data_IF_669933250338
#
_entry.id   IF_669933250338
#
_cell.length_a   1.000
_cell.length_b   1.000
_cell.length_c   1.000
_cell.angle_alpha   90.00
_cell.angle_beta   90.00
_cell.angle_gamma   90.00
#
_symmetry.space_group_name_H-M   'P 1'
#
loop_
_entity.id
_entity.type
_entity.pdbx_description
1 polymer ?
#
# COMPACT_ATOMS: atom_id res chain seq x y z
N UNK A 1 -20.04 -6.21 -33.73
CA UNK A 1 -19.86 -5.84 -32.69
C UNK A 1 -19.00 -6.56 -31.75
N UNK A 2 -17.67 -5.84 -31.90
CA UNK A 2 -16.44 -6.27 -30.63
C UNK A 2 -16.60 -7.10 -29.38
N UNK A 3 -16.48 -8.50 -29.27
CA UNK A 3 -16.68 -8.96 -28.66
C UNK A 3 -15.23 -8.77 -27.47
N UNK A 4 -15.70 -7.87 -26.38
CA UNK A 4 -14.80 -7.31 -25.14
C UNK A 4 -14.40 -8.35 -23.80
N UNK A 5 -13.47 -9.01 -23.77
CA UNK A 5 -13.27 -9.69 -22.79
C UNK A 5 -13.24 -9.08 -21.16
N UNK A 6 -14.15 -9.29 -20.14
CA UNK A 6 -13.72 -8.75 -18.94
C UNK A 6 -14.14 -10.06 -17.89
N UNK A 7 -13.19 -9.47 -16.87
CA UNK A 7 -13.32 -10.57 -15.80
C UNK A 7 -11.87 -10.32 -14.88
N UNK A 8 -11.83 -11.94 -14.20
CA UNK A 8 -10.68 -11.10 -13.16
C UNK A 8 -9.79 -12.79 -13.36
N UNK A 9 -8.51 -13.03 -12.96
CA UNK A 9 -7.81 -14.05 -13.17
C UNK A 9 -7.07 -14.07 -11.86
N UNK A 10 -6.95 -15.35 -11.16
CA UNK A 10 -6.18 -14.95 -10.04
C UNK A 10 -4.89 -16.40 -10.39
N UNK A 11 -3.77 -15.87 -9.96
CA UNK A 11 -2.75 -17.18 -9.97
C UNK A 11 -1.43 -16.81 -9.20
N UNK A 12 -0.36 -17.81 -9.19
CA UNK A 12 0.75 -17.65 -8.64
C UNK A 12 1.70 -17.12 -9.71
N UNK A 13 2.45 -15.89 -9.48
CA UNK A 13 3.37 -15.27 -10.29
C UNK A 13 5.01 -15.60 -9.20
N UNK A 14 6.11 -14.92 -10.02
CA UNK A 14 7.30 -15.03 -9.86
C UNK A 14 7.94 -13.91 -9.98
N UNK A 15 8.87 -13.20 -9.45
CA UNK A 15 9.98 -12.28 -10.31
C UNK A 15 10.93 -12.79 -10.01
N UNK A 16 12.27 -12.90 -10.50
CA UNK A 16 13.49 -13.30 -9.56
C UNK A 16 13.68 -14.81 -8.74
N UNK A 17 13.08 -14.36 -6.91
CA UNK A 17 13.72 -15.20 -6.46
C UNK A 17 12.06 -15.46 -5.41
N UNK A 18 11.16 -14.23 -5.63
CA UNK A 18 10.25 -13.73 -4.84
C UNK A 18 8.78 -14.71 -5.91
N UNK A 19 7.83 -15.49 -4.85
CA UNK A 19 7.12 -15.67 -5.40
C UNK A 19 5.40 -14.84 -4.78
N UNK A 20 4.51 -14.62 -5.73
CA UNK A 20 3.73 -14.09 -5.07
C UNK A 20 2.26 -14.15 -5.74
N UNK A 21 1.25 -13.70 -4.92
CA UNK A 21 -0.31 -14.08 -5.83
C UNK A 21 -0.16 -13.10 -6.74
N UNK A 22 -0.39 -12.87 -8.37
CA UNK A 22 -1.58 -12.18 -8.94
C UNK A 22 -2.56 -12.49 -8.99
N UNK A 23 -3.44 -10.73 -8.94
CA UNK A 23 -4.82 -10.51 -9.54
C UNK A 23 -4.86 -9.67 -10.05
N UNK A 24 -5.26 -10.38 -11.52
CA UNK A 24 -5.47 -9.47 -13.03
C UNK A 24 -6.89 -9.09 -13.25
N UNK A 25 -7.23 -7.68 -13.45
CA UNK A 25 -8.51 -7.29 -13.45
C UNK A 25 -8.93 -6.89 -14.85
N UNK A 26 -9.90 -7.40 -16.17
CA UNK A 26 -9.62 -6.65 -17.28
C UNK A 26 -11.05 -5.92 -17.30
N UNK A 27 -11.42 -5.05 -18.18
CA UNK A 27 -12.64 -4.27 -18.98
C UNK A 27 -13.63 -3.67 -17.65
N UNK A 28 -15.03 -3.79 -17.65
CA UNK A 28 -16.29 -3.80 -16.53
C UNK A 28 -16.83 -4.84 -16.11
N UNK A 29 -16.38 -4.52 -14.70
CA UNK A 29 -17.11 -5.62 -13.99
C UNK A 29 -18.58 -6.16 -14.20
N UNK A 30 -19.57 -6.47 -14.37
CA UNK A 30 -20.82 -6.73 -14.25
C UNK A 30 -21.57 -7.63 -13.15
N UNK A 31 -22.97 -7.67 -13.38
CA UNK A 31 -23.08 -8.45 -11.92
C UNK A 31 -22.94 -10.01 -11.86
N UNK A 32 -23.12 -10.71 -13.62
CA UNK A 32 -22.75 -11.97 -13.77
C UNK A 32 -21.00 -12.54 -12.89
N UNK A 33 -20.20 -11.59 -13.24
CA UNK A 33 -18.87 -11.88 -12.78
C UNK A 33 -19.01 -12.18 -11.16
N UNK A 34 -19.47 -11.28 -10.86
CA UNK A 34 -19.46 -11.03 -9.02
C UNK A 34 -20.45 -12.59 -8.83
N UNK A 35 -21.30 -13.12 -9.35
CA UNK A 35 -21.72 -13.79 -8.94
C UNK A 35 -21.10 -15.57 -9.33
N UNK A 36 -20.40 -15.26 -10.57
CA UNK A 36 -19.65 -16.76 -10.68
C UNK A 36 -18.26 -16.65 -10.33
N UNK A 37 -17.12 -15.19 -10.77
CA UNK A 37 -15.84 -15.36 -10.41
C UNK A 37 -14.99 -15.29 -8.75
N UNK A 38 -16.25 -14.36 -8.23
CA UNK A 38 -16.22 -14.38 -6.65
C UNK A 38 -15.68 -15.25 -5.70
N UNK A 39 -17.05 -16.42 -6.02
CA UNK A 39 -16.93 -18.04 -5.36
C UNK A 39 -15.54 -18.76 -5.69
N UNK A 40 -14.93 -18.98 -7.33
CA UNK A 40 -14.02 -19.38 -7.40
C UNK A 40 -12.85 -18.80 -6.93
N UNK A 41 -12.79 -17.46 -6.57
CA UNK A 41 -11.15 -16.72 -6.18
C UNK A 41 -11.91 -17.02 -4.96
N UNK A 42 -12.83 -17.34 -4.42
CA UNK A 42 -12.49 -17.15 -2.84
C UNK A 42 -12.47 -18.90 -2.68
N UNK A 43 -12.63 -19.61 -3.56
CA UNK A 43 -12.37 -21.09 -3.03
C UNK A 43 -10.69 -21.30 -3.73
N UNK A 44 -10.16 -20.52 -4.26
CA UNK A 44 -8.92 -20.56 -4.78
C UNK A 44 -7.84 -19.87 -4.24
N UNK A 45 -8.49 -19.16 -3.33
CA UNK A 45 -7.54 -18.76 -1.71
C UNK A 45 -7.72 -19.73 -0.77
N UNK A 46 -8.85 -20.49 -0.42
CA UNK A 46 -9.10 -21.25 0.72
C UNK A 46 -8.20 -22.18 0.51
N UNK A 47 -7.62 -22.41 1.64
CA UNK A 47 -6.25 -23.31 1.85
C UNK A 47 -5.23 -22.83 1.47
N UNK A 48 -4.82 -21.21 1.28
CA UNK A 48 -3.87 -21.22 1.90
C UNK A 48 -3.30 -20.38 3.38
N UNK A 49 -2.39 -21.54 3.67
CA UNK A 49 -2.02 -20.94 4.85
C UNK A 49 -0.57 -20.56 5.10
N UNK A 50 -0.13 -20.16 3.99
CA UNK A 50 1.36 -19.35 4.10
C UNK A 50 1.15 -18.50 4.62
N UNK A 51 1.83 -17.40 5.92
CA UNK A 51 1.34 -16.21 6.76
C UNK A 51 2.01 -14.87 5.55
N UNK A 52 2.94 -15.40 4.36
CA UNK A 52 3.56 -14.42 4.28
C UNK A 52 3.22 -13.93 2.41
N UNK A 53 2.20 -14.40 2.18
CA UNK A 53 1.70 -14.14 0.49
C UNK A 53 1.34 -12.65 0.55
N UNK A 54 2.54 -12.33 -0.65
CA UNK A 54 2.61 -10.67 -1.06
C UNK A 54 1.53 -11.00 -2.58
N UNK A 55 0.84 -9.68 -2.54
CA UNK A 55 0.04 -9.82 -3.64
C UNK A 55 -0.28 -8.53 -4.53
N UNK A 56 0.12 -8.94 -5.93
CA UNK A 56 -0.35 -7.90 -6.72
C UNK A 56 -1.56 -7.79 -7.08
N UNK A 57 -2.43 -6.48 -7.54
CA UNK A 57 -3.95 -6.00 -8.00
C UNK A 57 -3.16 -5.84 -9.30
N UNK A 58 -3.59 -6.00 -10.07
CA UNK A 58 -3.25 -5.75 -11.59
C UNK A 58 -4.65 -4.90 -12.70
N UNK A 59 -4.64 -3.72 -12.29
CA UNK A 59 -6.10 -2.96 -12.75
C UNK A 59 -5.57 -2.05 -13.87
N UNK A 60 -4.65 -2.38 -14.70
CA UNK A 60 -4.12 -1.33 -15.53
C UNK A 60 -4.60 -1.69 -16.88
N UNK A 61 -5.75 -2.63 -17.21
CA UNK A 61 -6.90 -2.98 -18.38
C UNK A 61 -8.25 -2.71 -17.45
N UNK A 62 -8.58 -2.12 -15.70
CA UNK A 62 -9.74 -2.33 -15.79
C UNK A 62 -10.78 -0.82 -15.76
N UNK A 63 -11.63 -1.44 -16.29
CA UNK A 63 -12.14 0.01 -17.28
C UNK A 63 -13.88 0.51 -15.89
N UNK A 64 -13.84 -0.43 -15.25
CA UNK A 64 -15.64 0.22 -13.93
C UNK A 64 -16.16 -1.42 -13.68
N UNK A 65 -16.98 -0.95 -13.12
CA UNK A 65 -17.39 -2.47 -12.32
C UNK A 65 -19.06 -1.54 -12.25
N UNK A 66 -20.17 -2.30 -12.70
CA UNK A 66 -22.08 -2.08 -12.51
C UNK A 66 -22.13 -1.85 -10.93
N UNK A 67 -21.57 -3.24 -10.29
CA UNK A 67 -21.87 -3.22 -8.66
C UNK A 67 -20.67 -3.18 -7.89
N UNK A 68 -20.41 -1.86 -7.47
CA UNK A 68 -19.46 -1.05 -7.18
C UNK A 68 -19.65 -1.88 -5.32
N UNK A 69 -20.74 -1.97 -4.91
CA UNK A 69 -20.87 -2.69 -3.61
C UNK A 69 -20.31 -3.99 -3.24
N UNK A 70 -20.97 -4.93 -4.07
CA UNK A 70 -20.43 -6.35 -4.51
C UNK A 70 -18.61 -6.59 -4.70
N UNK A 71 -17.79 -5.54 -5.22
CA UNK A 71 -16.35 -5.49 -5.03
C UNK A 71 -15.74 -5.13 -4.02
N UNK A 72 -16.68 -4.04 -3.32
CA UNK A 72 -16.70 -3.49 -2.36
C UNK A 72 -16.29 -4.63 -1.20
N UNK A 73 -17.65 -5.18 -0.94
CA UNK A 73 -17.63 -6.24 0.12
C UNK A 73 -16.70 -8.08 -0.08
N UNK A 74 -16.55 -7.70 -1.54
CA UNK A 74 -15.59 -8.85 -1.88
C UNK A 74 -14.29 -8.41 -1.35
N UNK A 75 -13.31 -7.76 -1.34
CA UNK A 75 -12.55 -6.95 -1.24
C UNK A 75 -12.30 -6.67 0.59
N UNK A 76 -13.39 -6.30 0.82
CA UNK A 76 -13.92 -6.28 2.46
C UNK A 76 -14.46 -7.47 3.21
N UNK A 77 -14.90 -7.98 2.19
CA UNK A 77 -15.16 -10.05 2.85
C UNK A 77 -14.38 -10.81 2.91
N UNK A 78 -13.26 -10.82 2.06
CA UNK A 78 -12.05 -11.46 1.74
C UNK A 78 -11.15 -11.86 3.71
N UNK A 79 -12.04 -12.91 4.58
CA UNK A 79 -11.43 -13.32 5.57
C UNK A 79 -9.64 -13.87 5.86
N UNK A 80 -9.12 -13.75 4.53
CA UNK A 80 -7.63 -13.96 4.10
C UNK A 80 -6.88 -12.16 5.04
N UNK A 81 -7.24 -11.51 5.27
CA UNK A 81 -6.66 -10.43 6.19
C UNK A 81 -5.54 -10.67 6.31
N UNK A 82 -5.22 -12.09 7.40
CA UNK A 82 -4.11 -12.14 8.66
C UNK A 82 -3.09 -13.38 7.58
N UNK A 83 -3.95 -13.43 5.65
CA UNK A 83 -2.52 -14.05 5.14
C UNK A 83 -1.98 -13.00 4.24
N UNK A 84 -2.27 -11.91 4.29
CA UNK A 84 -1.65 -10.88 3.52
C UNK A 84 -0.30 -10.35 3.43
N UNK A 85 0.74 -10.22 3.47
CA UNK A 85 1.68 -9.03 4.31
C UNK A 85 2.30 -8.07 3.73
N UNK A 86 1.67 -8.01 1.96
CA UNK A 86 1.78 -6.90 1.16
C UNK A 86 1.01 -6.83 0.15
N UNK A 87 0.27 -5.53 -0.34
CA UNK A 87 -0.34 -5.84 -1.33
C UNK A 87 0.15 -4.33 -2.30
N UNK A 88 -0.24 -4.39 -3.58
CA UNK A 88 0.32 -3.19 -4.19
C UNK A 88 -0.37 -3.68 -5.25
N UNK A 89 -1.02 -2.37 -5.40
CA UNK A 89 -2.14 -2.12 -6.30
C UNK A 89 -1.74 -0.94 -7.91
N UNK A 90 -1.95 -1.46 -9.12
CA UNK A 90 -1.42 -0.54 -10.21
C UNK A 90 -2.45 -0.75 -10.75
N UNK A 91 -2.73 0.22 -11.04
CA UNK A 91 -3.86 0.69 -12.27
C UNK A 91 -3.71 2.44 -12.38
N UNK A 92 -5.13 2.96 -13.19
CA UNK A 92 -5.36 4.74 -13.84
C UNK A 92 -6.08 5.06 -12.67
N UNK A 93 -6.60 5.89 -13.36
CA UNK A 93 -7.48 7.20 -11.95
C UNK A 93 -8.53 6.85 -11.63
N UNK A 94 -9.59 5.25 -11.91
CA UNK A 94 -10.27 5.40 -11.35
C UNK A 94 -10.33 4.68 -10.01
N UNK A 95 -8.98 4.49 -9.29
CA UNK A 95 -8.60 3.37 -7.98
C UNK A 95 -8.10 5.33 -7.04
N UNK A 96 -8.11 6.24 -7.68
CA UNK A 96 -7.79 7.39 -6.78
C UNK A 96 -9.17 7.86 -5.94
N UNK A 97 -10.53 7.57 -6.57
CA UNK A 97 -11.29 7.72 -5.62
C UNK A 97 -11.33 6.47 -4.59
N UNK A 98 -10.91 5.30 -4.77
CA UNK A 98 -11.12 4.21 -3.27
C UNK A 98 -10.04 3.86 -2.97
N UNK A 99 -8.84 4.29 -3.18
CA UNK A 99 -7.73 4.27 -2.70
C UNK A 99 -7.48 4.65 -0.50
N UNK A 100 -8.43 5.31 -0.66
CA UNK A 100 -9.24 6.02 1.07
C UNK A 100 -9.41 5.13 1.75
N UNK A 101 -10.60 4.17 1.29
CA UNK A 101 -11.28 3.44 1.65
C UNK A 101 -10.78 1.81 1.97
N UNK A 102 -9.77 1.36 0.65
CA UNK A 102 -9.45 0.88 0.50
C UNK A 102 -7.85 0.35 2.07
N UNK A 103 -7.05 1.09 2.07
CA UNK A 103 -6.00 2.02 2.66
C UNK A 103 -6.40 1.64 4.24
N UNK A 104 -8.02 2.70 4.55
CA UNK A 104 -8.34 2.17 6.07
C UNK A 104 -8.80 0.83 6.75
N UNK A 105 -8.68 -0.15 5.92
CA UNK A 105 -9.46 -1.56 6.41
C UNK A 105 -8.07 -2.49 6.28
N UNK A 106 -7.11 -2.28 5.30
CA UNK A 106 -5.71 -3.01 5.53
C UNK A 106 -4.98 -2.86 6.74
N UNK A 107 -5.05 -2.00 7.63
CA UNK A 107 -4.47 -1.91 8.80
C UNK A 107 -3.62 -2.75 9.62
N UNK A 108 -3.58 -4.24 8.73
CA UNK A 108 -2.65 -5.40 9.31
C UNK A 108 -2.14 -5.76 8.10
N UNK A 109 -1.68 -5.39 6.99
CA UNK A 109 -0.69 -4.72 6.00
C UNK A 109 -0.26 -3.92 5.26
N UNK A 110 0.87 -3.67 4.71
CA UNK A 110 1.64 -2.94 3.97
C UNK A 110 0.46 -2.85 2.73
N UNK A 111 -0.22 -1.74 2.33
CA UNK A 111 -0.78 -1.62 0.98
C UNK A 111 -0.20 -0.01 0.07
N UNK A 112 0.24 -0.09 -1.44
CA UNK A 112 0.72 1.10 -1.57
C UNK A 112 0.13 0.77 -3.38
N UNK A 113 0.13 1.96 -4.03
CA UNK A 113 -0.56 2.69 -5.25
C UNK A 113 0.33 3.06 -6.19
N UNK A 114 0.54 2.19 -7.47
CA UNK A 114 1.91 2.49 -8.00
C UNK A 114 1.03 3.07 -9.17
N UNK A 115 2.06 3.89 -10.16
CA UNK A 115 1.27 4.22 -11.65
C UNK A 115 2.45 2.90 -12.89
N UNK A 116 3.24 2.11 -12.35
CA UNK A 116 3.40 1.18 -13.19
C UNK A 116 3.79 -0.16 -12.41
N UNK A 117 3.81 -1.42 -13.16
CA UNK A 117 4.06 -2.69 -12.48
C UNK A 117 5.18 -2.73 -11.98
N UNK A 118 6.41 -1.81 -12.47
CA UNK A 118 7.97 -2.01 -12.36
C UNK A 118 8.35 -1.84 -10.69
N UNK A 119 7.41 -0.40 -10.55
CA UNK A 119 7.55 -0.07 -8.97
C UNK A 119 6.82 -1.13 -8.28
N UNK A 120 5.64 -1.57 -8.46
CA UNK A 120 5.16 -2.09 -7.64
C UNK A 120 5.84 -3.88 -7.71
N UNK A 121 6.52 -4.12 -8.19
CA UNK A 121 7.61 -5.65 -8.60
C UNK A 121 8.66 -5.05 -7.81
N UNK A 122 9.21 -4.42 -7.26
CA UNK A 122 10.76 -3.83 -6.88
C UNK A 122 9.63 -3.69 -5.02
N UNK A 123 8.63 -2.99 -5.04
CA UNK A 123 8.27 -2.80 -3.50
C UNK A 123 7.85 -4.17 -3.03
N UNK A 124 7.16 -5.26 -3.52
CA UNK A 124 7.09 -6.20 -3.51
C UNK A 124 8.05 -7.08 -3.10
N UNK A 125 8.88 -7.11 -3.98
CA UNK A 125 10.55 -7.91 -3.54
C UNK A 125 10.96 -7.35 -2.37
N UNK A 126 10.91 -6.12 -2.15
CA UNK A 126 11.43 -5.62 -0.80
C UNK A 126 11.00 -6.81 0.78
N UNK A 127 11.95 -7.69 1.14
CA UNK A 127 11.81 -8.34 2.29
C UNK A 127 10.88 -7.31 2.98
N UNK A 128 10.08 -7.98 4.23
CA UNK A 128 9.26 -7.28 5.07
C UNK A 128 10.48 -7.62 6.44
N UNK A 129 10.73 -6.91 7.19
CA UNK A 129 11.49 -6.93 8.42
C UNK A 129 10.48 -7.25 9.25
N UNK A 130 10.71 -8.47 9.56
CA UNK A 130 10.21 -9.35 10.35
C UNK A 130 10.90 -9.03 11.82
N UNK A 131 10.21 -7.78 12.42
CA UNK A 131 10.49 -7.64 14.18
C UNK A 131 10.87 -8.84 14.56
N UNK A 132 12.09 -9.85 14.75
CA UNK A 132 12.71 -11.02 15.62
C UNK A 132 12.83 -11.00 16.97
N UNK A 133 13.35 -9.23 17.26
CA UNK A 133 13.64 -9.34 18.61
C UNK A 133 12.79 -8.38 19.58
N UNK A 134 12.93 -8.64 20.47
CA UNK A 134 12.27 -8.07 21.65
C UNK A 134 11.76 -6.36 21.59
N UNK A 135 13.13 -5.61 21.20
CA UNK A 135 13.19 -3.95 20.93
C UNK A 135 12.65 -4.15 19.78
N UNK A 136 12.81 -4.81 18.42
CA UNK A 136 12.60 -5.03 17.06
C UNK A 136 10.82 -4.53 17.18
N UNK A 137 10.38 -5.57 18.14
CA UNK A 137 8.57 -5.99 18.39
C UNK A 137 8.34 -4.94 18.52
N UNK A 138 8.67 -3.78 19.68
CA UNK A 138 8.46 -2.81 20.30
C UNK A 138 8.63 -1.77 19.38
N UNK A 139 9.81 -1.01 18.99
CA UNK A 139 9.64 -0.04 17.58
C UNK A 139 8.51 -0.53 16.96
N UNK A 140 8.26 -1.68 15.84
CA UNK A 140 7.30 -1.74 15.16
C UNK A 140 5.99 -1.52 15.66
N UNK A 141 6.00 -2.01 17.02
CA UNK A 141 4.31 -1.96 17.75
C UNK A 141 3.83 0.05 17.94
N UNK A 142 4.90 0.69 17.97
CA UNK A 142 5.54 1.94 17.85
C UNK A 142 5.40 2.62 16.71
N UNK A 143 5.66 1.83 15.31
CA UNK A 143 5.98 2.70 14.27
C UNK A 143 4.95 4.22 14.00
N UNK A 144 3.41 3.77 14.48
CA UNK A 144 2.17 5.09 13.67
C UNK A 144 2.85 6.06 14.81
N UNK A 145 3.23 5.62 16.06
CA UNK A 145 3.03 6.76 17.20
C UNK A 145 4.22 7.95 16.51
N UNK A 146 5.57 6.82 16.12
CA UNK A 146 6.58 7.70 15.83
C UNK A 146 6.39 8.69 14.30
N UNK A 147 5.55 8.26 13.84
CA UNK A 147 5.22 8.99 12.51
C UNK A 147 4.53 10.24 12.88
N UNK A 148 3.31 10.02 13.78
CA UNK A 148 2.39 11.50 14.16
C UNK A 148 3.40 11.87 14.52
N UNK A 149 4.80 11.95 15.77
CA UNK A 149 5.42 12.29 16.70
C UNK A 149 6.15 13.37 15.70
N UNK A 150 6.50 12.76 14.61
CA UNK A 150 7.81 13.65 13.38
C UNK A 150 6.75 14.51 12.42
N UNK A 151 5.51 14.33 12.03
CA UNK A 151 4.49 14.94 11.12
C UNK A 151 3.79 16.50 12.49
N UNK A 152 4.01 16.19 13.25
CA UNK A 152 3.36 16.90 14.89
C UNK A 152 4.56 18.16 14.65
N UNK A 153 6.08 17.01 15.04
CA UNK A 153 6.86 18.46 14.58
C UNK A 153 7.11 19.39 13.68
N UNK A 154 6.75 18.44 12.03
CA UNK A 154 6.60 19.31 11.12
C UNK A 154 5.63 20.25 11.13
N UNK A 155 4.50 20.27 12.14
CA UNK A 155 3.09 21.07 11.82
C UNK A 155 3.52 22.18 12.75
N UNK A 156 3.95 21.68 13.87
CA UNK A 156 4.97 23.17 15.04
C UNK A 156 5.78 24.06 14.49
N UNK A 157 6.71 23.65 13.47
CA UNK A 157 7.39 24.44 13.05
C UNK A 157 7.23 25.13 11.40
N UNK A 158 5.89 24.77 10.79
CA UNK A 158 5.66 25.45 9.81
C UNK A 158 4.32 26.58 10.71
N UNK A 159 3.98 26.25 11.83
CA UNK A 159 3.07 27.65 12.20
C UNK A 159 4.01 28.87 12.81
N UNK A 160 5.09 27.94 13.21
CA UNK A 160 6.08 29.55 13.74
C UNK A 160 6.75 30.47 12.41
N UNK A 161 6.72 29.24 11.13
CA UNK A 161 6.97 30.44 9.86
C UNK A 161 5.77 31.15 9.23
N UNK A 162 4.59 30.88 9.51
CA UNK A 162 3.34 31.70 9.31
C UNK A 162 3.04 32.89 10.30
N UNK A 163 3.66 32.66 11.52
CA UNK A 163 3.66 33.90 12.29
C UNK A 163 4.95 35.04 12.36
N UNK A 164 5.80 34.23 11.46
CA UNK A 164 7.23 35.55 10.74
C UNK A 164 7.34 35.95 9.66
N UNK A 165 6.34 35.68 8.69
CA UNK A 165 6.48 36.14 7.78
C UNK A 165 5.16 36.01 6.98
N UNK A 166 4.66 37.12 6.18
CA UNK A 166 3.64 37.98 6.61
C UNK A 166 2.23 37.17 4.79
N UNK A 167 3.72 36.56 4.08
CA UNK A 167 2.13 35.68 2.70
C UNK A 167 3.62 34.79 2.33
N UNK A 168 3.63 33.67 2.93
CA UNK A 168 4.46 32.21 1.95
C UNK A 168 3.94 31.57 1.60
N UNK A 169 4.48 31.61 0.53
CA UNK A 169 3.95 30.39 -0.42
C UNK A 169 3.87 29.23 0.58
N UNK A 170 2.42 28.27 1.47
CA UNK A 170 2.75 27.62 1.81
C UNK A 170 3.36 25.92 1.77
N UNK A 171 3.42 26.10 0.02
CA UNK A 171 4.07 25.05 -0.40
C UNK A 171 6.15 25.14 0.04
N UNK A 172 6.56 26.50 -0.74
CA UNK A 172 7.71 26.60 -0.37
C UNK A 172 8.27 26.74 0.88
N UNK A 173 7.66 27.04 1.83
CA UNK A 173 8.02 26.91 3.12
C UNK A 173 7.79 25.34 3.72
N UNK A 174 7.21 24.48 3.26
CA UNK A 174 7.21 23.13 3.68
C UNK A 174 8.04 22.36 2.92
N UNK A 175 8.43 22.57 1.82
CA UNK A 175 9.32 22.47 1.02
C UNK A 175 11.19 22.42 1.68
N UNK A 176 10.94 23.60 2.50
CA UNK A 176 12.42 24.16 2.95
C UNK A 176 12.57 23.21 4.30
N UNK A 177 11.44 23.23 4.93
CA UNK A 177 11.02 22.73 6.44
C UNK A 177 11.63 20.84 6.13
N UNK A 178 10.78 20.59 5.46
CA UNK A 178 11.54 19.03 4.34
C UNK A 178 12.74 18.96 4.39
N UNK A 179 13.41 19.80 3.47
CA UNK A 179 14.72 19.32 3.48
C UNK A 179 15.29 19.63 4.91
N UNK A 180 15.56 20.47 5.58
CA UNK A 180 15.98 20.59 6.97
C UNK A 180 16.03 19.31 7.86
N UNK A 181 14.49 19.29 7.63
CA UNK A 181 14.58 17.95 8.43
C UNK A 181 14.80 16.36 7.67
N UNK A 182 15.52 16.55 6.58
CA UNK A 182 15.72 15.63 5.91
C UNK A 182 17.76 15.23 5.93
N UNK A 183 18.16 16.07 6.33
CA UNK A 183 19.28 16.95 6.04
C UNK A 183 19.78 16.18 7.55
N UNK A 184 18.89 16.59 8.58
CA UNK A 184 19.37 16.12 10.21
C UNK A 184 18.96 14.60 10.15
N UNK A 185 18.17 13.99 9.55
CA UNK A 185 18.09 12.68 9.39
C UNK A 185 19.15 11.58 8.77
N UNK A 186 19.83 12.53 7.30
CA UNK A 186 20.68 11.68 7.45
C UNK A 186 22.14 11.73 8.59
N UNK A 187 22.35 12.85 9.53
CA UNK A 187 23.80 13.36 10.43
C UNK A 187 22.84 11.87 11.14
N UNK A 188 21.70 12.16 11.95
CA UNK A 188 21.64 10.81 12.57
C UNK A 188 21.78 9.35 12.03
N UNK A 189 21.35 9.24 10.84
CA UNK A 189 21.22 8.03 10.55
C UNK A 189 22.86 7.58 10.56
N UNK A 190 24.21 8.78 10.07
CA UNK A 190 25.49 8.94 10.25
C UNK A 190 25.77 8.20 11.90
N UNK A 191 25.31 9.06 12.83
CA UNK A 191 25.81 8.58 14.44
C UNK A 191 25.12 7.23 14.55
N UNK A 192 24.02 6.85 14.40
CA UNK A 192 23.75 5.37 14.32
C UNK A 192 24.70 4.32 13.71
N UNK A 193 25.26 4.33 12.79
CA UNK A 193 25.90 3.93 12.03
C UNK A 193 27.60 3.67 12.89
N UNK A 194 27.88 4.78 13.53
CA UNK A 194 28.94 4.99 14.10
C UNK A 194 28.75 4.55 15.63
N UNK A 195 27.42 4.13 15.61
CA UNK A 195 27.52 3.71 17.38
C UNK A 195 27.03 4.52 18.20
N UNK A 196 26.57 6.20 18.17
CA UNK A 196 26.80 6.91 18.94
C UNK A 196 25.87 6.96 20.33
N UNK A 197 24.82 6.13 19.91
CA UNK A 197 23.52 5.69 20.60
C UNK A 197 23.44 4.52 21.18
N UNK A 198 24.48 3.92 21.26
CA UNK A 198 25.04 2.21 21.85
C UNK A 198 24.93 2.16 23.71
#
# INVERSE_FOLDING_TARGET
MSTIEHGISIGISRVNKFFFMKVKINGTLTHEDYERMVPMLRSAIDGVKDPDVRVLMDATEFSGWEMKAAWDDFIFGIEFRNVFTKIAFVGTTAWEEYGVKIGSWFMSGDVKFFKSLDEAYIWLNKEKIIPTTAVQKDLHARKEEIRNDLESLFKSNLKIVDWNVPEPDDQDASEILVSILEEKLQEIKADVKDGKYK
#
